data_IF_085996993257
#
_entry.id   IF_085996993257
#
_cell.length_a   1.000
_cell.length_b   1.000
_cell.length_c   1.000
_cell.angle_alpha   90.00
_cell.angle_beta   90.00
_cell.angle_gamma   90.00
#
_symmetry.space_group_name_H-M   'P 1'
#
loop_
_entity.id
_entity.type
_entity.pdbx_description
1 polymer ?
#
# COMPACT_ATOMS: atom_id res chain seq x y z
N UNK A 1 -9.05 -3.07 5.87
CA UNK A 1 -9.73 -3.17 6.77
C UNK A 1 -9.69 -1.46 7.84
N UNK A 2 -8.54 -0.95 7.39
CA UNK A 2 -9.04 0.19 8.36
C UNK A 2 -9.13 1.63 7.44
N UNK A 3 -9.85 1.48 6.61
CA UNK A 3 -11.03 2.29 6.11
C UNK A 3 -12.30 3.22 7.52
N UNK A 4 -12.94 2.07 8.40
CA UNK A 4 -13.57 1.94 9.09
C UNK A 4 -13.86 2.89 9.95
N UNK A 5 -12.02 2.52 10.34
CA UNK A 5 -11.66 2.89 11.70
C UNK A 5 -11.63 4.47 11.96
N UNK A 6 -10.81 5.16 10.52
CA UNK A 6 -10.36 6.38 9.94
C UNK A 6 -11.81 7.38 9.96
N UNK A 7 -13.17 6.84 9.53
CA UNK A 7 -14.23 7.54 9.66
C UNK A 7 -14.93 7.78 11.40
N UNK A 8 -14.36 6.52 11.94
CA UNK A 8 -15.59 6.06 12.81
C UNK A 8 -14.64 7.28 14.17
N UNK A 9 -13.04 6.96 14.02
CA UNK A 9 -12.32 7.69 15.37
C UNK A 9 -12.37 9.30 14.90
N UNK A 10 -11.98 9.90 14.04
CA UNK A 10 -11.45 11.42 13.16
C UNK A 10 -12.95 11.80 12.96
N UNK A 11 -13.87 11.30 12.96
CA UNK A 11 -15.32 12.10 11.95
C UNK A 11 -14.93 12.46 11.03
N UNK A 12 -14.25 11.69 9.99
CA UNK A 12 -14.19 12.33 8.64
C UNK A 12 -14.81 11.46 7.85
N UNK A 13 -15.27 12.07 6.68
CA UNK A 13 -15.70 12.23 5.06
C UNK A 13 -15.52 10.81 4.76
N UNK A 14 -15.91 9.94 3.80
CA UNK A 14 -15.70 9.02 3.32
C UNK A 14 -14.32 9.35 2.41
N UNK A 15 -14.42 10.12 1.42
CA UNK A 15 -13.25 10.86 0.39
C UNK A 15 -11.86 11.06 1.65
N UNK A 16 -11.98 11.88 2.84
CA UNK A 16 -10.76 12.28 3.58
C UNK A 16 -10.41 11.19 3.97
N UNK A 17 -11.04 9.84 4.93
CA UNK A 17 -10.37 8.49 4.96
C UNK A 17 -9.72 7.77 3.83
N UNK A 18 -10.28 7.82 2.90
CA UNK A 18 -9.60 7.63 1.90
C UNK A 18 -8.10 8.03 1.66
N UNK A 19 -8.37 9.36 1.08
CA UNK A 19 -7.16 9.92 0.82
C UNK A 19 -6.28 9.48 1.88
N UNK A 20 -6.16 9.94 3.28
CA UNK A 20 -5.54 9.60 4.34
C UNK A 20 -4.96 8.31 4.42
N UNK A 21 -5.78 7.31 3.98
CA UNK A 21 -5.23 5.63 3.87
C UNK A 21 -4.54 5.91 2.46
N UNK A 22 -4.80 6.23 1.39
CA UNK A 22 -3.63 6.01 0.38
C UNK A 22 -2.47 6.79 0.54
N UNK A 23 -2.40 7.91 1.44
CA UNK A 23 -1.12 8.66 1.75
C UNK A 23 -0.23 7.22 2.57
N UNK A 24 -1.22 6.94 3.73
CA UNK A 24 -0.25 6.01 4.75
C UNK A 24 0.29 4.94 4.04
N UNK A 25 -1.26 4.32 2.86
CA UNK A 25 -0.47 2.89 2.41
C UNK A 25 0.83 3.41 1.28
N UNK A 26 0.74 4.42 0.94
CA UNK A 26 2.13 4.76 0.32
C UNK A 26 3.50 5.18 1.07
N UNK A 27 3.62 5.46 2.02
CA UNK A 27 4.51 5.83 3.20
C UNK A 27 4.80 4.30 3.61
N UNK A 28 3.99 3.47 4.15
CA UNK A 28 4.22 2.47 4.45
C UNK A 28 4.76 1.35 3.27
N UNK A 29 4.11 1.17 1.93
CA UNK A 29 4.42 0.46 0.84
C UNK A 29 6.14 0.96 0.28
N UNK A 30 6.29 2.10 0.05
CA UNK A 30 8.15 2.50 0.42
C UNK A 30 8.72 2.26 1.47
N UNK A 31 8.28 2.44 2.37
CA UNK A 31 9.51 1.86 3.60
C UNK A 31 9.83 0.32 3.56
N UNK A 32 8.87 -0.48 3.32
CA UNK A 32 9.00 -1.90 2.82
C UNK A 32 9.68 -2.17 1.29
N UNK A 33 9.07 -1.57 0.92
CA UNK A 33 10.12 -1.91 -0.67
C UNK A 33 11.59 -1.46 -0.37
N UNK A 34 12.22 -0.46 0.36
CA UNK A 34 13.24 0.07 0.77
C UNK A 34 13.97 -1.03 1.26
N UNK A 35 13.15 -1.57 2.68
CA UNK A 35 13.98 -2.64 3.61
C UNK A 35 13.80 -3.61 2.66
N UNK A 36 13.13 -4.33 2.07
CA UNK A 36 13.36 -5.52 1.19
C UNK A 36 14.81 -5.57 -0.20
N UNK A 37 14.47 -4.07 -0.62
CA UNK A 37 15.65 -4.08 -1.35
C UNK A 37 17.40 -4.26 -0.54
N UNK A 38 16.96 -3.13 0.34
CA UNK A 38 18.42 -3.45 1.59
C UNK A 38 18.90 -4.51 2.13
N UNK A 39 17.88 -5.37 2.33
CA UNK A 39 18.10 -6.50 3.21
C UNK A 39 18.31 -7.95 1.85
N UNK A 40 18.34 -7.25 0.40
CA UNK A 40 18.53 -8.29 -0.43
C UNK A 40 17.41 -9.64 -1.15
N UNK A 41 16.54 -9.19 -0.40
CA UNK A 41 15.31 -10.01 -0.18
C UNK A 41 14.49 -9.99 -1.66
N UNK A 42 14.71 -8.69 -2.10
CA UNK A 42 13.80 -8.85 -3.58
C UNK A 42 14.46 -8.79 -4.93
N UNK A 43 16.21 -9.48 -4.75
CA UNK A 43 17.21 -9.69 -5.50
C UNK A 43 17.06 -11.01 -5.42
N UNK A 44 16.27 -11.50 -4.07
CA UNK A 44 16.54 -13.20 -3.94
C UNK A 44 15.50 -13.81 -4.20
N UNK A 45 14.12 -13.05 -4.37
CA UNK A 45 12.95 -13.57 -4.71
C UNK A 45 12.87 -14.04 -6.42
N UNK A 46 12.04 -15.51 -6.19
CA UNK A 46 12.04 -16.39 -7.21
C UNK A 46 11.44 -15.45 -8.20
N UNK A 47 10.34 -14.82 -7.89
CA UNK A 47 9.45 -13.78 -8.67
C UNK A 47 9.65 -12.10 -8.34
N UNK A 48 10.24 -11.47 -8.82
CA UNK A 48 9.68 -10.36 -8.23
C UNK A 48 8.49 -9.39 -8.08
N UNK A 49 7.51 -10.01 -9.39
CA UNK A 49 6.53 -9.38 -9.61
C UNK A 49 5.22 -10.41 -8.63
N UNK A 50 5.70 -11.27 -8.28
CA UNK A 50 5.24 -11.87 -6.70
C UNK A 50 5.44 -11.28 -5.70
N UNK A 51 6.76 -11.17 -5.39
CA UNK A 51 6.76 -10.74 -3.62
C UNK A 51 6.86 -9.22 -4.00
N UNK A 52 6.56 -8.62 -5.16
CA UNK A 52 6.25 -7.53 -4.47
C UNK A 52 4.18 -6.97 -4.63
N UNK A 53 3.67 -7.88 -5.18
CA UNK A 53 2.18 -8.63 -5.42
C UNK A 53 1.98 -9.22 -3.70
N UNK A 54 2.79 -10.09 -3.29
CA UNK A 54 2.22 -10.92 -2.23
C UNK A 54 2.84 -9.98 -0.74
N UNK A 55 4.11 -10.08 -0.87
CA UNK A 55 4.79 -9.66 0.47
C UNK A 55 4.79 -7.96 1.27
N UNK A 56 4.93 -7.55 -0.39
CA UNK A 56 4.51 -5.33 -0.45
C UNK A 56 3.32 -5.07 -0.65
N UNK A 57 2.37 -5.91 -0.89
CA UNK A 57 0.60 -5.95 -1.09
C UNK A 57 0.45 -5.10 -2.39
N UNK A 58 1.41 -4.92 -3.62
CA UNK A 58 1.72 -3.78 -4.14
C UNK A 58 0.58 -4.50 -4.83
N UNK A 59 -0.90 -3.80 -5.44
CA UNK A 59 -1.79 -4.00 -6.40
C UNK A 59 -1.84 -3.22 -7.27
N UNK A 60 -1.07 -3.11 -8.12
CA UNK A 60 -0.83 -1.99 -9.54
C UNK A 60 -2.55 -1.96 -10.30
N UNK A 61 -3.90 -2.80 -10.00
CA UNK A 61 -4.91 -2.45 -10.29
C UNK A 61 -6.20 -1.84 -9.35
N UNK A 62 -5.53 -1.48 -7.80
CA UNK A 62 -6.05 -0.99 -7.30
C UNK A 62 -5.40 0.79 -7.33
N UNK A 63 -4.47 1.16 -8.44
CA UNK A 63 -4.04 1.90 -8.80
C UNK A 63 -4.49 2.83 -10.03
N UNK A 64 -5.58 1.98 -10.28
CA UNK A 64 -6.03 2.02 -11.52
C UNK A 64 -7.83 2.55 -11.74
N UNK A 65 -8.20 2.25 -10.55
CA UNK A 65 -9.97 2.34 -10.33
C UNK A 65 -10.29 4.21 -10.29
N UNK A 66 -8.41 5.12 -10.24
CA UNK A 66 -9.32 6.17 -10.06
C UNK A 66 -8.85 7.03 -11.42
N UNK A 67 -8.74 6.37 -12.40
CA UNK A 67 -8.82 6.82 -14.31
C UNK A 67 -10.09 6.55 -14.83
N UNK A 68 -11.12 6.75 -14.31
CA UNK A 68 -12.08 6.35 -15.43
C UNK A 68 -13.72 7.38 -14.79
#
# INVERSE_FOLDING_TARGET
YCFGYLKDIFGLNKSKAERIMLEVFSVVYLRRLSKAFSQGELERATSKGTFLHSELHFDPFLSSEDSS
#
